data_IF_559806022479
#
_entry.id   IF_559806022479
#
_cell.length_a   1.000
_cell.length_b   1.000
_cell.length_c   1.000
_cell.angle_alpha   90.00
_cell.angle_beta   90.00
_cell.angle_gamma   90.00
#
_symmetry.space_group_name_H-M   'P 1'
#
loop_
_entity.id
_entity.type
_entity.pdbx_description
1 polymer ?
#
# COMPACT_ATOMS: atom_id res chain seq x y z
N UNK A 1 -0.85 0.92 10.05
CA UNK A 1 0.79 1.18 9.06
C UNK A 1 1.25 -0.39 9.25
N UNK A 2 1.77 -0.45 7.73
CA UNK A 2 2.42 -1.76 7.44
C UNK A 2 3.77 -1.79 7.33
N UNK A 3 4.40 -2.46 7.68
CA UNK A 3 6.11 -2.47 7.58
C UNK A 3 6.53 -4.27 6.92
N UNK A 4 7.14 -3.93 5.80
CA UNK A 4 8.41 -5.52 5.71
C UNK A 4 9.32 -4.89 5.40
N UNK A 5 10.69 -5.72 6.06
CA UNK A 5 11.88 -5.71 5.91
C UNK A 5 12.87 -6.66 5.06
N UNK A 6 13.36 -6.39 3.91
CA UNK A 6 14.24 -7.18 3.06
C UNK A 6 15.58 -6.82 2.65
N UNK A 7 16.57 -7.39 2.92
CA UNK A 7 18.00 -6.87 3.06
C UNK A 7 18.30 -5.91 3.29
N UNK A 8 17.99 -5.23 4.68
CA UNK A 8 18.18 -4.02 5.50
C UNK A 8 17.46 -2.91 4.60
N UNK A 9 16.56 -3.01 3.71
CA UNK A 9 15.39 -2.33 2.86
C UNK A 9 14.42 -2.47 3.82
N UNK A 10 13.95 -1.33 4.29
CA UNK A 10 12.64 -1.03 4.87
C UNK A 10 11.10 -0.47 4.28
N UNK A 11 10.29 -1.17 3.47
CA UNK A 11 9.06 -0.35 3.25
C UNK A 11 7.93 -0.45 4.42
N UNK A 12 7.23 0.79 4.65
CA UNK A 12 6.50 0.93 5.17
C UNK A 12 5.55 2.10 4.71
N UNK A 13 3.99 1.24 4.79
CA UNK A 13 2.97 1.72 3.68
C UNK A 13 1.83 2.18 4.60
N UNK A 14 1.02 3.10 4.48
CA UNK A 14 0.60 4.01 5.12
C UNK A 14 -1.04 3.95 4.25
N UNK A 15 -2.03 2.75 4.15
CA UNK A 15 -3.34 3.27 3.38
C UNK A 15 -4.18 4.29 4.42
N UNK A 16 -5.07 5.13 3.42
CA UNK A 16 -5.75 5.51 3.73
C UNK A 16 -7.32 6.18 2.77
N UNK A 17 -7.94 5.61 2.96
CA UNK A 17 -9.35 5.63 2.70
C UNK A 17 -10.21 7.33 2.14
N UNK A 18 -10.14 7.52 0.40
CA UNK A 18 -10.60 8.62 -0.17
C UNK A 18 -12.17 8.80 -0.07
N UNK A 19 -12.66 9.40 1.11
CA UNK A 19 -14.23 9.02 1.13
C UNK A 19 -14.64 9.91 -0.21
N UNK A 20 -14.28 10.96 -0.29
CA UNK A 20 -14.77 12.17 -1.54
C UNK A 20 -14.28 11.74 -3.22
N UNK A 21 -13.28 10.71 -2.97
CA UNK A 21 -12.86 10.08 -4.42
C UNK A 21 -13.79 8.68 -4.44
N UNK A 22 -14.81 8.36 -3.77
CA UNK A 22 -15.19 7.12 -3.93
C UNK A 22 -16.70 7.26 -3.95
N UNK A 23 -17.28 6.40 -4.56
CA UNK A 23 -18.82 6.23 -4.77
C UNK A 23 -19.18 5.06 -4.85
N UNK A 24 -19.66 4.72 -3.53
CA UNK A 24 -19.74 3.39 -3.03
C UNK A 24 -21.56 3.00 -3.81
N UNK A 25 -22.43 3.94 -4.45
CA UNK A 25 -23.10 3.40 -5.10
C UNK A 25 -22.99 3.05 -6.58
N UNK A 26 -21.98 3.76 -7.08
CA UNK A 26 -21.20 3.18 -8.63
C UNK A 26 -20.24 1.90 -8.24
N UNK A 27 -20.08 1.67 -7.18
CA UNK A 27 -19.23 0.11 -6.69
C UNK A 27 -18.03 0.73 -6.87
N UNK A 28 -17.23 2.21 -6.66
CA UNK A 28 -16.11 2.52 -6.36
C UNK A 28 -15.24 2.77 -5.34
N UNK A 29 -14.74 2.35 -4.57
CA UNK A 29 -13.77 2.65 -3.50
C UNK A 29 -12.71 3.11 -3.63
N UNK A 30 -11.92 4.36 -2.95
CA UNK A 30 -10.57 4.61 -3.14
C UNK A 30 -10.07 5.04 -2.15
N UNK A 31 -8.36 4.45 -2.37
CA UNK A 31 -7.78 4.21 -1.23
C UNK A 31 -6.31 5.24 -1.55
N UNK A 32 -6.19 6.31 -1.00
CA UNK A 32 -4.38 6.37 -0.78
C UNK A 32 -3.44 5.59 -0.72
N UNK A 33 -2.55 5.39 -0.62
CA UNK A 33 -1.67 4.89 -0.03
C UNK A 33 0.16 5.48 -0.08
N UNK A 34 0.49 5.87 1.22
CA UNK A 34 1.74 6.46 1.05
C UNK A 34 3.14 5.41 1.35
N UNK A 35 4.01 5.29 0.54
CA UNK A 35 5.02 4.27 0.86
C UNK A 35 5.94 5.02 1.23
N UNK A 36 6.99 4.57 2.09
CA UNK A 36 8.15 4.86 2.74
C UNK A 36 9.19 3.90 2.54
N UNK A 37 10.28 4.08 1.76
CA UNK A 37 11.18 2.82 1.32
C UNK A 37 12.45 3.23 2.58
N UNK A 38 13.34 3.02 3.01
CA UNK A 38 14.08 3.06 4.14
C UNK A 38 15.47 2.46 3.51
N UNK A 39 16.53 2.93 3.66
CA UNK A 39 17.64 2.23 3.50
C UNK A 39 18.52 2.09 4.68
N UNK A 40 18.27 1.21 5.14
CA UNK A 40 18.96 1.05 6.57
C UNK A 40 20.34 -0.06 6.52
N UNK A 41 20.79 -0.40 4.88
CA UNK A 41 22.40 -1.27 4.67
C UNK A 41 23.22 0.17 4.75
N UNK A 42 24.36 -0.37 4.19
CA UNK A 42 25.38 0.02 4.10
C UNK A 42 26.07 1.02 2.65
N UNK A 43 25.56 0.18 1.68
CA UNK A 43 25.26 0.45 0.55
C UNK A 43 23.95 1.10 -0.21
N UNK A 44 24.54 1.88 -0.78
CA UNK A 44 23.64 2.94 -2.07
C UNK A 44 22.88 2.00 -3.16
N UNK A 45 21.47 2.68 -2.75
CA UNK A 45 20.79 1.26 -3.74
C UNK A 45 19.32 2.18 -5.00
N UNK A 46 19.07 1.72 -5.82
CA UNK A 46 18.28 2.17 -6.87
C UNK A 46 17.28 1.09 -6.51
N UNK A 47 15.49 1.62 -6.68
CA UNK A 47 14.52 1.41 -7.01
C UNK A 47 14.66 1.37 -8.75
N UNK A 48 14.40 0.15 -9.12
CA UNK A 48 14.45 0.34 -10.44
C UNK A 48 13.01 -0.24 -10.78
N UNK A 49 12.11 -1.14 -10.81
CA UNK A 49 10.95 -1.79 -11.45
C UNK A 49 9.48 -1.82 -10.05
N UNK A 50 8.65 -1.70 -10.10
CA UNK A 50 7.40 -2.27 -8.94
C UNK A 50 6.47 -3.77 -9.47
N UNK A 51 6.28 -4.29 -9.00
CA UNK A 51 4.76 -5.30 -9.32
C UNK A 51 4.24 -5.39 -7.77
N UNK A 52 3.09 -4.97 -8.19
CA UNK A 52 1.60 -5.09 -6.94
C UNK A 52 0.90 -5.79 -7.45
N UNK A 53 0.45 -6.76 -6.68
CA UNK A 53 -0.74 -7.69 -6.63
C UNK A 53 -1.80 -7.08 -6.15
N UNK A 54 -3.13 -6.54 -6.83
CA UNK A 54 -3.95 -6.26 -5.65
C UNK A 54 -4.98 -7.13 -5.69
N UNK A 55 -5.98 -7.55 -4.69
CA UNK A 55 -6.94 -8.25 -4.42
C UNK A 55 -7.52 -7.47 -3.64
N UNK A 56 -8.97 -7.61 -4.14
CA UNK A 56 -10.26 -7.11 -3.76
C UNK A 56 -10.75 -8.67 -3.08
N UNK A 57 -11.92 -7.92 -2.05
CA UNK A 57 -12.96 -8.65 -0.95
C UNK A 57 -13.56 -9.87 -1.73
N UNK A 58 -14.04 -10.03 -2.95
CA UNK A 58 -14.26 -11.08 -4.34
C UNK A 58 -13.55 -12.31 -4.11
N UNK A 59 -12.28 -11.88 -3.96
CA UNK A 59 -10.88 -12.86 -4.83
C UNK A 59 -10.88 -12.28 -5.80
N UNK A 60 -11.05 -11.60 -6.54
CA UNK A 60 -10.40 -10.98 -7.90
C UNK A 60 -8.81 -10.53 -7.80
N UNK A 61 -7.95 -11.16 -8.54
CA UNK A 61 -6.78 -10.36 -8.50
C UNK A 61 -6.38 -9.97 -9.64
N UNK A 62 -5.49 -8.64 -9.43
CA UNK A 62 -5.17 -7.94 -10.74
C UNK A 62 -3.21 -7.49 -10.17
N UNK A 63 -2.41 -7.43 -11.30
CA UNK A 63 -1.60 -7.56 -11.23
C UNK A 63 -0.81 -5.80 -11.85
N UNK A 64 -0.27 -4.95 -11.17
CA UNK A 64 0.27 -4.24 -11.97
C UNK A 64 1.85 -4.08 -12.13
N UNK A 65 2.54 -3.81 -12.96
CA UNK A 65 3.91 -3.94 -13.18
C UNK A 65 4.66 -2.59 -14.06
N UNK A 66 5.48 -2.35 -13.68
CA UNK A 66 6.59 -0.99 -14.27
C UNK A 66 7.43 -0.72 -13.78
N UNK A 67 7.98 0.28 -14.52
CA UNK A 67 9.40 1.42 -13.98
C UNK A 67 8.87 2.33 -12.59
N UNK A 68 10.16 1.89 -12.17
CA UNK A 68 10.25 3.21 -11.12
C UNK A 68 8.47 2.93 -10.40
N UNK A 69 8.38 3.90 -9.43
CA UNK A 69 7.44 4.41 -8.28
C UNK A 69 7.15 5.95 -8.95
N UNK A 70 5.63 6.61 -9.57
CA UNK A 70 5.17 7.59 -9.55
C UNK A 70 6.12 8.41 -10.70
N UNK A 71 6.98 7.82 -11.85
CA UNK A 71 7.52 8.35 -12.87
C UNK A 71 8.76 8.28 -12.53
N UNK A 72 9.49 7.97 -11.12
CA UNK A 72 10.95 7.94 -10.66
C UNK A 72 11.51 6.81 -10.44
N UNK A 73 12.77 6.53 -10.22
CA UNK A 73 13.73 5.54 -10.19
C UNK A 73 14.75 6.03 -9.30
N UNK A 74 14.13 6.33 -7.74
CA UNK A 74 15.06 6.87 -6.60
C UNK A 74 16.43 5.57 -6.27
N UNK A 75 17.53 6.85 -5.91
CA UNK A 75 18.30 6.38 -5.54
C UNK A 75 18.69 6.47 -4.07
N UNK A 76 18.76 5.88 -3.60
CA UNK A 76 18.32 5.62 -1.53
C UNK A 76 19.81 5.60 -1.11
N UNK A 77 20.46 6.38 -0.96
CA UNK A 77 21.82 6.63 0.22
C UNK A 77 21.18 5.49 1.59
N UNK A 78 22.73 5.16 2.13
CA UNK A 78 22.44 4.36 3.80
C UNK A 78 22.33 5.57 4.48
N UNK A 79 21.38 4.88 5.33
CA UNK A 79 20.65 6.32 6.50
C UNK A 79 19.74 6.96 6.18
N UNK A 80 19.39 6.82 4.40
CA UNK A 80 17.97 8.11 3.73
C UNK A 80 17.05 7.42 3.46
N UNK A 81 16.37 7.86 2.83
CA UNK A 81 14.40 7.36 2.72
C UNK A 81 14.05 8.09 1.37
N UNK A 82 13.06 7.17 1.10
CA UNK A 82 12.49 7.86 -0.17
C UNK A 82 10.86 7.88 -0.01
N UNK A 83 9.74 8.93 -0.50
CA UNK A 83 8.65 8.70 -0.20
C UNK A 83 7.58 8.72 -0.97
N UNK A 84 6.93 8.61 -1.48
CA UNK A 84 5.62 8.74 -2.03
C UNK A 84 4.21 8.18 -2.13
N UNK A 85 3.17 9.08 -2.64
CA UNK A 85 1.89 8.95 -2.34
C UNK A 85 1.48 8.52 -4.11
N UNK A 86 0.20 7.20 -3.81
CA UNK A 86 -0.65 6.96 -4.88
C UNK A 86 -1.77 6.63 -4.79
N UNK A 87 -2.69 5.87 -5.36
CA UNK A 87 -4.18 5.67 -4.86
C UNK A 87 -4.39 4.15 -5.72
N UNK A 88 -5.45 3.70 -5.70
CA UNK A 88 -5.81 2.38 -5.91
C UNK A 88 -7.11 2.39 -5.74
N UNK A 89 -7.62 2.36 -6.90
CA UNK A 89 -9.49 1.83 -6.80
C UNK A 89 -9.37 0.21 -6.34
N UNK A 90 -10.78 -0.13 -5.83
CA UNK A 90 -10.99 -1.46 -5.73
C UNK A 90 -12.93 -1.14 -5.79
N UNK A 91 -13.68 -2.33 -6.48
CA UNK A 91 -14.72 -2.52 -6.70
C UNK A 91 -15.42 -2.96 -5.52
N UNK A 92 -14.74 -3.19 -4.95
CA UNK A 92 -15.16 -3.71 -3.18
C UNK A 92 -14.81 -2.84 -2.43
N UNK A 93 -15.69 -3.14 -0.72
CA UNK A 93 -15.44 -1.93 0.29
C UNK A 93 -14.05 -2.58 1.25
N UNK A 94 -13.55 -3.67 0.37
CA UNK A 94 -11.99 -4.04 1.07
C UNK A 94 -11.07 -4.76 0.33
N UNK A 95 -10.02 -5.25 0.71
CA UNK A 95 -9.12 -5.92 -0.32
C UNK A 95 -8.08 -5.70 0.16
N UNK A 96 -6.61 -6.17 -0.56
CA UNK A 96 -5.41 -6.62 0.32
C UNK A 96 -4.67 -6.13 -0.84
N UNK A 97 -3.26 -5.40 -1.21
CA UNK A 97 -1.91 -5.33 -1.79
C UNK A 97 -0.69 -5.84 -1.39
N UNK A 98 -0.36 -6.40 -2.03
CA UNK A 98 1.29 -7.31 -1.61
C UNK A 98 2.49 -6.87 -3.08
N UNK A 99 3.35 -7.05 -2.91
CA UNK A 99 3.91 -6.51 -3.87
C UNK A 99 5.71 -6.70 -3.46
N UNK A 100 6.84 -6.63 -4.88
CA UNK A 100 7.70 -6.00 -4.78
C UNK A 100 8.09 -4.97 -5.62
N UNK A 101 9.43 -4.39 -5.12
CA UNK A 101 10.35 -4.01 -6.04
C UNK A 101 11.62 -4.74 -6.57
N UNK A 102 11.97 -4.29 -7.59
CA UNK A 102 12.84 -4.29 -8.24
C UNK A 102 14.38 -3.43 -7.74
N UNK A 103 15.05 -3.97 -7.29
CA UNK A 103 16.55 -2.97 -6.36
C UNK A 103 17.85 -3.39 -7.68
N UNK A 104 18.56 -2.52 -7.28
CA UNK A 104 19.73 -2.49 -7.89
C UNK A 104 21.10 -1.75 -6.81
N UNK A 105 21.85 -2.37 -6.08
CA UNK A 105 22.87 -2.40 -5.32
C UNK A 105 23.82 -0.95 -6.28
N UNK A 106 24.33 -0.67 -5.57
CA UNK A 106 25.81 0.11 -6.00
C UNK A 106 27.33 -0.83 -6.93
N UNK A 107 27.27 -1.69 -6.40
CA UNK A 107 28.02 -3.26 -6.80
C UNK A 107 27.16 -3.73 -8.18
N UNK A 108 25.81 -2.86 -8.09
CA UNK A 108 25.35 -3.54 -10.11
C UNK A 108 24.40 -5.00 -9.17
N UNK A 109 24.50 -5.36 -8.55
CA UNK A 109 23.96 -6.57 -7.79
C UNK A 109 22.44 -5.91 -8.01
N UNK A 110 21.55 -7.15 -8.64
CA UNK A 110 19.73 -6.75 -8.97
C UNK A 110 19.18 -7.75 -7.50
N UNK A 111 18.34 -7.27 -6.87
CA UNK A 111 17.49 -7.69 -6.11
C UNK A 111 16.21 -7.14 -5.78
N UNK A 112 15.20 -8.15 -5.13
CA UNK A 112 14.06 -8.19 -4.67
C UNK A 112 13.63 -7.49 -3.27
N UNK A 113 13.27 -6.57 -2.70
CA UNK A 113 12.67 -6.34 -2.02
C UNK A 113 11.31 -6.80 -1.61
N UNK A 114 10.45 -6.97 -0.49
CA UNK A 114 9.03 -7.21 -0.19
C UNK A 114 7.87 -6.17 -0.01
N UNK A 115 7.27 -5.43 -0.72
CA UNK A 115 6.35 -4.56 0.15
C UNK A 115 5.47 -5.54 0.86
N UNK A 116 5.13 -4.98 2.19
CA UNK A 116 4.65 -5.96 2.66
C UNK A 116 2.87 -5.71 2.60
N UNK A 117 2.10 -7.03 2.52
CA UNK A 117 0.82 -7.09 2.69
C UNK A 117 0.03 -6.16 3.66
N UNK A 118 -1.11 -5.24 3.10
CA UNK A 118 -1.58 -4.56 3.66
C UNK A 118 -3.09 -4.79 3.25
N UNK A 119 -3.93 -4.38 4.39
CA UNK A 119 -5.42 -4.29 3.98
C UNK A 119 -5.67 -2.77 3.67
N UNK A 120 -6.72 -3.31 2.89
CA UNK A 120 -7.55 -1.57 2.27
C UNK A 120 -9.27 -1.87 2.36
N UNK A 121 -9.17 -1.74 4.49
CA UNK A 121 -10.61 -1.67 4.42
C UNK A 121 -10.96 -0.87 4.42
N UNK A 122 -12.05 -0.10 4.60
CA UNK A 122 -12.73 0.98 4.79
C UNK A 122 -12.55 1.21 6.63
N UNK A 123 -12.50 2.67 7.41
CA UNK A 123 -12.32 2.36 8.46
C UNK A 123 -13.25 2.24 9.05
N UNK A 124 -13.05 1.00 10.43
CA UNK A 124 -13.70 0.85 11.43
C UNK A 124 -14.21 2.20 12.04
N UNK A 125 -15.56 3.06 11.54
CA UNK A 125 -16.28 3.54 12.20
C UNK A 125 -16.68 3.01 13.55
N UNK A 126 -16.31 4.06 14.84
CA UNK A 126 -16.81 3.30 16.12
C UNK A 126 -17.68 2.74 16.17
N UNK A 127 -17.70 1.62 16.50
CA UNK A 127 -19.50 0.24 16.46
C UNK A 127 -19.87 0.93 18.14
N UNK A 128 -20.40 2.44 17.57
CA UNK A 128 -21.14 3.19 18.74
C UNK A 128 -22.20 2.72 18.20
N UNK A 129 -23.27 1.41 19.69
CA UNK A 129 -24.39 1.19 20.12
C UNK A 129 -25.21 2.12 19.97
N UNK A 130 -25.55 1.34 18.42
CA UNK A 130 -27.54 1.51 17.90
C UNK A 130 -27.78 0.24 18.49
N UNK A 131 -27.88 0.25 19.64
CA UNK A 131 -28.72 -0.79 20.59
C UNK A 131 -29.45 0.27 21.80
N UNK A 132 -30.92 0.07 21.37
CA UNK A 132 -31.65 0.86 22.34
C UNK A 132 -32.00 2.08 21.87
N UNK A 133 -33.10 1.98 21.40
CA UNK A 133 -34.49 2.20 21.57
C UNK A 133 -35.64 1.85 20.39
N UNK A 134 -36.20 0.94 21.08
CA UNK A 134 -37.65 0.23 20.13
C UNK A 134 -38.16 -0.80 21.30
N UNK A 135 -38.65 -0.91 22.50
CA UNK A 135 -39.26 -1.04 23.23
C UNK A 135 -40.31 -0.25 24.31
N UNK A 136 -41.16 0.33 24.23
CA UNK A 136 -42.29 0.49 25.26
C UNK A 136 -43.41 0.31 24.48
N UNK A 137 -44.33 -0.15 24.13
CA UNK A 137 -45.17 -0.68 24.45
C UNK A 137 -46.71 0.05 24.22
N UNK A 138 -47.91 -0.54 23.46
CA UNK A 138 -49.28 0.34 23.48
C UNK A 138 -49.52 -1.66 24.51
#
# INVERSE_FOLDING_TARGET
>A
MFSEETRAIRVTVAPTYLQDQSDPDEARWVWAYTVRIENRGTEKVQLVSRHWMITNSRGRQEEVRGPGVVGKTPMIEPGKSFEYTSGCPLDTPSGFMAGTYQMVAESGERFDIRIPTFSLDLPREHRSTLSQEHRTLN
#
